data_IF_149983143944
#
_entry.id   IF_149983143944
#
_cell.length_a   1.000
_cell.length_b   1.000
_cell.length_c   1.000
_cell.angle_alpha   90.00
_cell.angle_beta   90.00
_cell.angle_gamma   90.00
#
_symmetry.space_group_name_H-M   'P 1'
#
loop_
_entity.id
_entity.type
_entity.pdbx_description
1 polymer ?
#
# COMPACT_ATOMS: atom_id res chain seq x y z
N UNK A 1 -28.34 -0.24 -12.10
CA UNK A 1 -27.61 -0.19 -10.94
C UNK A 1 -26.30 0.03 -11.16
N UNK A 2 -25.84 1.62 -10.87
CA UNK A 2 -24.54 2.01 -11.10
C UNK A 2 -23.41 0.86 -9.83
N UNK A 3 -22.67 0.43 -10.28
CA UNK A 3 -21.34 -0.49 -9.78
C UNK A 3 -20.68 1.24 -9.06
N UNK A 4 -20.92 1.47 -8.06
CA UNK A 4 -19.93 2.71 -7.32
C UNK A 4 -18.57 2.09 -7.69
N UNK A 5 -17.52 2.67 -8.21
CA UNK A 5 -16.50 2.25 -8.74
C UNK A 5 -15.80 2.74 -7.50
N UNK A 6 -15.63 1.72 -6.30
CA UNK A 6 -14.17 2.10 -5.31
C UNK A 6 -13.56 2.64 -5.43
N UNK A 7 -13.48 3.96 -4.75
CA UNK A 7 -11.95 4.33 -5.71
C UNK A 7 -10.58 3.90 -4.77
N UNK A 8 -9.44 4.01 -5.34
CA UNK A 8 -7.88 3.26 -4.17
C UNK A 8 -8.43 4.04 -3.28
N UNK A 9 -7.64 3.75 -2.16
CA UNK A 9 -7.56 4.34 -0.80
C UNK A 9 -6.59 6.07 -1.01
N UNK A 10 -7.21 6.39 -0.64
CA UNK A 10 -6.45 8.18 -0.24
C UNK A 10 -6.79 8.84 -1.65
N UNK A 11 -7.49 8.69 -2.75
CA UNK A 11 -7.69 8.97 -3.95
C UNK A 11 -9.39 9.99 -3.94
N UNK A 12 -9.75 11.24 -3.74
CA UNK A 12 -10.79 11.50 -4.13
C UNK A 12 -11.25 11.55 -5.51
N UNK A 13 -10.48 12.71 -6.02
CA UNK A 13 -10.39 12.85 -7.29
C UNK A 13 -9.91 12.52 -8.41
N UNK A 14 -9.40 11.31 -9.07
CA UNK A 14 -8.24 11.07 -9.99
C UNK A 14 -8.69 11.42 -10.74
N UNK A 15 -7.83 12.00 -11.99
CA UNK A 15 -8.45 12.41 -13.63
C UNK A 15 -7.18 12.04 -14.30
N UNK A 16 -7.19 12.17 -15.61
CA UNK A 16 -5.83 12.09 -16.24
C UNK A 16 -5.26 13.16 -16.39
N UNK A 17 -4.25 13.21 -16.22
CA UNK A 17 -3.05 13.96 -16.77
C UNK A 17 -2.53 14.67 -17.99
N UNK A 18 -3.04 15.95 -18.18
CA UNK A 18 -3.35 16.30 -19.18
C UNK A 18 -2.14 17.53 -19.49
N UNK A 19 -1.24 17.54 -20.42
CA UNK A 19 -0.59 19.14 -20.59
C UNK A 19 -0.91 20.47 -20.78
N UNK A 20 -2.37 20.32 -21.50
CA UNK A 20 -3.14 21.60 -21.84
C UNK A 20 -3.62 21.89 -20.58
N UNK A 21 -4.01 21.83 -19.47
CA UNK A 21 -4.86 21.69 -18.73
C UNK A 21 -3.65 21.82 -17.13
N UNK A 22 -2.84 21.19 -16.76
CA UNK A 22 -2.23 20.63 -16.31
C UNK A 22 -0.53 22.12 -16.15
N UNK A 23 -0.56 22.61 -17.25
CA UNK A 23 0.83 23.34 -17.46
C UNK A 23 1.42 23.97 -16.56
N UNK A 24 0.45 24.99 -15.39
CA UNK A 24 0.95 25.54 -14.24
C UNK A 24 0.79 24.58 -12.87
N UNK A 25 0.40 23.63 -13.00
CA UNK A 25 0.33 22.47 -11.95
C UNK A 25 1.67 22.40 -11.69
N UNK A 26 1.41 22.21 -10.33
CA UNK A 26 3.15 21.94 -9.88
C UNK A 26 2.81 20.87 -8.64
N UNK A 27 4.25 20.30 -8.41
CA UNK A 27 4.07 19.40 -6.57
C UNK A 27 4.60 20.11 -6.02
N UNK A 28 4.32 19.89 -4.39
CA UNK A 28 4.77 20.21 -3.42
C UNK A 28 6.39 19.93 -3.57
N UNK A 29 7.12 21.03 -3.30
CA UNK A 29 8.38 19.89 -2.38
C UNK A 29 8.91 18.96 -1.26
N UNK A 30 8.60 19.19 -0.33
CA UNK A 30 7.94 18.34 0.68
C UNK A 30 6.90 17.65 0.69
N UNK A 31 6.82 16.33 1.11
CA UNK A 31 5.79 15.48 1.84
C UNK A 31 5.29 16.05 2.63
N UNK A 32 4.00 15.59 2.80
CA UNK A 32 3.06 15.72 3.34
C UNK A 32 2.58 14.84 3.23
N UNK A 33 1.96 13.59 4.47
CA UNK A 33 1.46 12.67 4.64
C UNK A 33 0.13 12.62 5.07
N UNK A 34 -0.61 13.32 5.59
CA UNK A 34 -1.46 13.73 5.93
C UNK A 34 -2.63 13.42 4.95
N UNK A 35 -2.76 12.98 4.20
CA UNK A 35 -3.02 12.52 3.01
C UNK A 35 -4.29 10.72 3.60
N UNK A 36 -2.70 10.08 3.97
CA UNK A 36 -2.78 9.06 4.50
C UNK A 36 -3.45 8.22 5.72
N UNK A 37 -3.39 9.73 6.79
CA UNK A 37 -3.75 9.29 8.25
C UNK A 37 -4.83 8.90 8.42
N UNK A 38 -5.94 8.69 7.62
CA UNK A 38 -6.89 7.69 7.82
C UNK A 38 -7.01 6.18 7.23
N UNK A 39 -5.99 5.80 6.51
CA UNK A 39 -5.37 4.37 6.37
C UNK A 39 -5.01 3.84 7.41
N UNK A 40 -6.24 2.59 7.80
CA UNK A 40 -5.97 1.53 8.94
C UNK A 40 -4.43 0.45 8.19
N UNK A 41 -4.90 0.55 6.63
CA UNK A 41 -3.43 -0.57 6.06
C UNK A 41 -3.69 0.07 4.56
N UNK A 42 -2.42 -0.12 3.84
CA UNK A 42 -2.49 -0.19 2.37
C UNK A 42 -2.03 -0.98 1.53
N UNK A 43 -2.34 -1.34 0.76
CA UNK A 43 -1.31 -2.46 -0.23
C UNK A 43 0.32 -2.55 -0.23
N UNK A 44 0.46 -3.55 -0.28
CA UNK A 44 2.61 -3.26 -0.71
C UNK A 44 2.50 -4.29 -1.42
N UNK A 45 3.67 -4.34 -2.35
CA UNK A 45 4.19 -4.78 -3.45
C UNK A 45 5.27 -5.93 -2.94
N UNK A 46 5.62 -6.91 -3.74
CA UNK A 46 6.12 -8.28 -3.05
C UNK A 46 7.84 -7.81 -2.86
N UNK A 47 8.39 -6.85 -3.81
CA UNK A 47 9.43 -6.16 -3.91
C UNK A 47 9.94 -5.52 -2.60
N UNK A 48 8.86 -5.02 -1.86
CA UNK A 48 8.67 -4.21 -0.74
C UNK A 48 8.58 -5.25 0.74
N UNK A 49 8.51 -6.39 0.63
CA UNK A 49 8.34 -7.04 1.52
C UNK A 49 9.64 -7.20 2.76
N UNK A 50 10.77 -7.46 2.23
CA UNK A 50 11.86 -7.20 3.04
C UNK A 50 12.50 -6.11 4.27
N UNK A 51 11.70 -5.01 3.06
CA UNK A 51 12.00 -3.46 3.98
C UNK A 51 10.60 -3.24 4.51
N UNK A 52 9.40 -3.83 3.90
CA UNK A 52 8.30 -3.64 4.92
C UNK A 52 8.10 -4.18 6.42
N UNK A 53 8.46 -5.55 6.35
CA UNK A 53 8.79 -6.73 7.32
C UNK A 53 9.16 -6.18 8.50
N UNK A 54 10.19 -5.71 8.31
CA UNK A 54 10.75 -4.90 9.72
C UNK A 54 10.14 -3.78 10.51
N UNK A 55 9.10 -3.41 9.79
CA UNK A 55 7.89 -2.32 10.80
C UNK A 55 6.62 -2.50 10.47
N UNK A 56 6.09 -3.28 9.85
CA UNK A 56 4.89 -3.55 9.87
C UNK A 56 4.37 -5.48 9.44
N UNK A 57 3.31 -5.52 10.16
CA UNK A 57 2.48 -6.89 9.73
C UNK A 57 2.17 -6.85 8.47
N UNK A 58 2.66 -7.87 7.40
CA UNK A 58 2.19 -8.20 6.21
C UNK A 58 1.62 -9.01 5.91
N UNK A 59 -0.24 -8.27 5.59
CA UNK A 59 -1.34 -9.70 5.80
C UNK A 59 -2.36 -9.87 4.32
N UNK A 60 -2.50 -10.41 3.89
CA UNK A 60 -3.70 -10.96 2.54
C UNK A 60 -5.30 -10.46 3.00
N UNK A 61 -5.54 -9.94 1.89
CA UNK A 61 -6.84 -9.66 1.83
C UNK A 61 -7.48 -10.63 0.71
N UNK A 62 -8.71 -10.72 0.83
CA UNK A 62 -9.45 -11.61 -0.32
C UNK A 62 -10.14 -10.27 -1.25
N UNK A 63 -10.26 -10.90 -2.63
CA UNK A 63 -10.76 -9.52 -3.21
C UNK A 63 -10.65 -10.10 -4.93
N UNK A 64 -10.86 -9.46 -6.01
CA UNK A 64 -10.81 -10.28 -7.36
C UNK A 64 -10.11 -8.71 -8.14
N UNK A 65 -8.87 -8.60 -7.69
CA UNK A 65 -8.17 -9.79 -7.85
C UNK A 65 -7.42 -9.63 -6.22
N UNK A 66 -7.02 -10.57 -5.45
CA UNK A 66 -6.61 -10.75 -3.67
C UNK A 66 -5.09 -9.82 -3.78
N UNK A 67 -5.10 -9.36 -2.38
CA UNK A 67 -4.08 -8.07 -2.02
C UNK A 67 -3.50 -8.41 -0.90
N UNK A 68 -1.80 -8.07 -0.93
CA UNK A 68 -1.12 -7.83 -0.10
C UNK A 68 -0.95 -6.76 0.45
N UNK A 69 -1.42 -6.04 1.85
CA UNK A 69 -1.19 -4.86 2.61
C UNK A 69 -0.31 -5.25 3.86
N UNK A 70 0.14 -4.02 4.19
CA UNK A 70 0.69 -3.62 5.39
C UNK A 70 -0.19 -3.38 6.08
N UNK A 71 -0.36 -3.30 7.69
CA UNK A 71 -0.99 -2.64 8.62
C UNK A 71 -0.47 -1.19 9.14
N UNK A 72 -1.47 -0.51 9.29
CA UNK A 72 -0.50 0.44 9.96
C UNK A 72 -1.29 1.59 10.89
N UNK A 73 -2.49 0.79 11.42
CA UNK A 73 -3.13 0.96 12.96
C UNK A 73 -3.95 -0.12 13.12
N UNK A 74 -4.59 -0.38 14.35
CA UNK A 74 -5.82 -0.89 15.04
C UNK A 74 -6.67 -0.79 15.04
N UNK A 75 -7.62 0.39 15.06
CA UNK A 75 -8.38 1.29 15.04
C UNK A 75 -8.98 1.86 13.57
N UNK A 76 -10.41 1.76 13.51
CA UNK A 76 -10.32 2.04 11.75
C UNK A 76 -10.71 3.46 11.64
N UNK A 77 -9.82 3.77 10.40
CA UNK A 77 -9.28 5.35 10.24
C UNK A 77 -8.51 5.76 10.74
N UNK A 78 -7.23 5.14 11.41
CA UNK A 78 -5.84 5.50 12.12
C UNK A 78 -4.81 4.86 11.08
N UNK A 79 -3.81 5.71 11.19
CA UNK A 79 -2.25 5.31 10.83
C UNK A 79 -1.68 6.17 11.67
N UNK A 80 -0.79 4.81 12.79
CA UNK A 80 0.08 4.99 13.53
C UNK A 80 1.59 5.72 13.00
N UNK A 81 1.57 5.79 11.87
CA UNK A 81 2.94 6.01 11.35
C UNK A 81 3.08 7.52 10.55
N UNK A 82 2.15 8.40 10.47
CA UNK A 82 1.89 9.49 10.47
C UNK A 82 1.60 10.09 11.26
N UNK A 83 2.96 11.34 11.73
CA UNK A 83 2.59 12.05 13.39
C UNK A 83 1.55 13.42 12.81
N UNK A 84 1.87 14.51 13.52
CA UNK A 84 0.62 15.57 13.96
C UNK A 84 1.16 16.67 12.82
N UNK A 85 2.68 16.68 12.56
CA UNK A 85 3.20 17.45 11.58
C UNK A 85 3.44 17.02 10.21
N UNK A 86 2.77 15.84 10.06
CA UNK A 86 2.36 15.05 8.38
C UNK A 86 3.68 14.39 8.17
N UNK A 87 4.41 14.10 9.19
CA UNK A 87 5.49 13.18 8.46
C UNK A 87 5.65 12.01 9.02
N UNK A 88 6.19 10.78 8.04
CA UNK A 88 5.87 9.78 8.61
C UNK A 88 7.20 9.19 9.56
N UNK A 89 6.20 7.88 10.15
CA UNK A 89 7.56 8.02 11.45
C UNK A 89 9.20 7.66 11.11
N UNK A 90 9.70 8.26 11.65
CA UNK A 90 11.17 8.32 11.60
C UNK A 90 12.16 7.19 11.23
N UNK A 91 12.22 6.74 10.33
CA UNK A 91 13.21 5.02 9.83
C UNK A 91 12.19 4.16 10.02
N UNK A 92 11.36 4.07 9.80
CA UNK A 92 10.01 3.78 9.05
C UNK A 92 9.99 3.58 7.61
N UNK A 93 10.23 2.42 7.36
CA UNK A 93 9.84 2.32 5.77
C UNK A 93 8.62 2.71 4.82
N UNK A 94 8.95 3.76 4.24
CA UNK A 94 6.92 4.07 3.73
C UNK A 94 6.71 2.99 2.24
N UNK A 95 5.53 2.59 2.61
CA UNK A 95 5.09 2.01 0.94
C UNK A 95 5.03 2.53 0.15
N UNK A 96 5.43 2.40 -1.09
CA UNK A 96 5.23 2.77 -2.75
C UNK A 96 4.03 3.17 -3.01
N UNK A 97 2.75 2.60 -2.41
CA UNK A 97 1.36 2.79 -2.68
C UNK A 97 1.08 4.27 -2.13
N UNK A 98 1.82 4.50 -0.96
CA UNK A 98 1.55 5.75 -0.20
C UNK A 98 2.73 6.96 -1.10
N UNK A 99 4.14 6.46 -1.05
CA UNK A 99 5.23 7.71 -2.18
C UNK A 99 4.65 7.78 -3.33
N UNK A 100 3.77 6.84 -4.25
CA UNK A 100 3.02 7.60 -5.84
C UNK A 100 2.23 8.20 -5.55
N UNK A 101 1.49 8.84 -4.36
CA UNK A 101 0.42 10.06 -4.30
C UNK A 101 0.75 11.69 -4.42
N UNK A 102 0.74 11.88 -5.16
CA UNK A 102 -1.23 12.09 -5.54
C UNK A 102 -0.81 11.15 -7.23
N UNK A 103 -0.17 10.50 -8.05
CA UNK A 103 -0.58 10.06 -9.09
C UNK A 103 -0.10 8.88 -9.08
N UNK A 104 -1.20 7.78 -10.23
CA UNK A 104 -2.05 6.74 -10.21
C UNK A 104 -2.12 6.10 -11.45
N UNK A 105 -1.86 4.99 -11.74
CA UNK A 105 -2.63 4.53 -13.06
C UNK A 105 -3.70 4.15 -12.99
N UNK A 106 -4.63 4.22 -13.82
CA UNK A 106 -5.88 4.02 -14.15
C UNK A 106 -6.06 3.05 -15.29
N UNK A 107 -6.71 2.35 -15.39
CA UNK A 107 -6.41 1.04 -16.58
C UNK A 107 -7.89 1.71 -17.40
N UNK A 108 -8.08 1.76 -18.22
CA UNK A 108 -8.72 1.59 -19.42
C UNK A 108 -8.57 0.24 -20.06
N UNK A 109 -10.09 -0.45 -19.27
CA UNK A 109 -10.08 -1.67 -20.00
C UNK A 109 -10.57 -1.78 -21.40
N UNK A 110 -11.25 -1.06 -22.38
CA UNK A 110 -11.72 -0.97 -23.58
C UNK A 110 -10.59 -0.91 -24.37
N UNK A 111 -8.95 -0.50 -24.02
CA UNK A 111 -7.97 -0.01 -24.62
C UNK A 111 -6.78 -0.85 -23.94
N UNK A 112 -6.74 -1.72 -23.31
CA UNK A 112 -5.91 -2.11 -22.33
C UNK A 112 -4.66 -1.59 -22.37
N UNK A 113 -4.70 -0.18 -21.74
CA UNK A 113 -4.30 1.04 -21.59
C UNK A 113 -4.13 1.82 -20.20
N UNK A 114 -2.95 1.70 -19.67
CA UNK A 114 -2.90 2.67 -18.16
C UNK A 114 -2.81 3.73 -18.79
N UNK A 115 -3.03 4.80 -17.67
CA UNK A 115 -3.54 6.19 -17.96
C UNK A 115 -2.88 7.02 -16.54
N UNK A 116 -1.99 7.75 -16.75
CA UNK A 116 -1.18 8.49 -15.79
C UNK A 116 -1.94 9.72 -15.53
N UNK A 117 -2.99 9.34 -14.25
CA UNK A 117 -3.80 9.87 -13.41
C UNK A 117 -3.50 11.17 -12.11
N UNK A 118 -3.50 11.71 -11.97
CA UNK A 118 -3.10 12.52 -10.50
C UNK A 118 -4.39 12.69 -9.60
N UNK A 119 -4.43 12.76 -8.48
CA UNK A 119 -5.45 13.45 -7.84
C UNK A 119 -5.87 15.07 -7.58
N UNK A 120 -6.88 15.24 -8.05
CA UNK A 120 -6.98 17.26 -8.10
C UNK A 120 -7.36 17.52 -6.42
N UNK A 121 -7.60 16.46 -5.55
CA UNK A 121 -8.10 16.65 -4.18
C UNK A 121 -6.47 16.64 -3.33
N UNK A 122 -5.03 16.55 -3.91
CA UNK A 122 -4.16 16.00 -3.26
C UNK A 122 -3.99 17.60 -3.24
N UNK A 123 -3.04 18.06 -1.99
CA UNK A 123 -2.81 19.11 -1.15
C UNK A 123 -1.48 19.74 -1.40
N UNK A 124 -0.33 18.69 -1.56
CA UNK A 124 0.76 18.76 -2.39
C UNK A 124 0.60 19.77 -3.91
N UNK A 125 -0.52 19.58 -4.15
CA UNK A 125 -0.71 20.71 -5.83
C UNK A 125 -0.96 21.91 -5.67
N UNK A 126 -0.39 22.40 -6.38
CA UNK A 126 0.03 24.31 -6.45
C UNK A 126 0.04 24.54 -7.98
N UNK A 127 -0.31 26.10 -8.00
CA UNK A 127 0.13 26.91 -9.04
C UNK A 127 1.25 27.75 -9.24
N UNK A 128 2.09 27.64 -10.10
CA UNK A 128 3.20 28.21 -10.25
C UNK A 128 4.48 27.88 -9.72
N UNK A 129 4.35 26.88 -8.94
CA UNK A 129 5.58 26.47 -7.89
C UNK A 129 6.72 25.83 -8.84
N UNK A 130 8.22 25.61 -8.15
CA UNK A 130 9.13 25.31 -8.61
C UNK A 130 9.59 24.29 -9.56
N UNK A 131 8.49 23.04 -9.05
CA UNK A 131 8.40 21.83 -9.24
C UNK A 131 7.17 21.73 -10.52
N UNK A 132 7.66 22.60 -11.64
CA UNK A 132 6.13 22.11 -12.31
C UNK A 132 5.99 20.80 -13.15
N UNK A 133 4.56 20.17 -13.38
CA UNK A 133 4.03 18.67 -14.12
C UNK A 133 4.83 19.07 -15.21
N UNK A 134 4.43 20.12 -16.11
CA UNK A 134 4.58 20.45 -17.68
C UNK A 134 5.75 21.87 -17.75
N UNK A 135 5.83 21.85 -18.96
CA UNK A 135 7.08 23.22 -19.24
C UNK A 135 6.83 23.05 -21.20
N UNK A 136 6.51 24.13 -21.64
CA UNK A 136 6.24 24.37 -23.06
C UNK A 136 4.84 23.16 -23.25
N UNK A 137 4.04 22.35 -22.51
CA UNK A 137 3.43 21.66 -23.39
C UNK A 137 4.04 20.00 -23.44
N UNK A 138 5.79 20.11 -22.47
CA UNK A 138 5.96 18.75 -22.37
C UNK A 138 6.45 17.93 -21.23
N UNK A 139 5.76 16.92 -20.47
CA UNK A 139 6.74 16.62 -19.27
C UNK A 139 7.73 16.95 -18.22
N UNK A 140 7.87 17.49 -17.32
CA UNK A 140 8.85 17.80 -16.58
C UNK A 140 9.51 16.38 -16.32
N UNK A 141 10.80 16.66 -15.58
CA UNK A 141 11.53 15.60 -15.10
C UNK A 141 10.44 14.94 -13.76
N UNK A 142 9.64 15.94 -12.98
CA UNK A 142 8.72 15.17 -11.90
C UNK A 142 7.68 14.69 -12.66
N UNK A 143 6.94 14.95 -13.91
CA UNK A 143 6.28 13.91 -14.42
C UNK A 143 6.16 12.96 -14.98
N UNK A 144 7.75 12.68 -15.52
CA UNK A 144 8.36 11.43 -16.13
C UNK A 144 8.98 10.52 -14.77
N UNK A 145 9.46 11.04 -13.58
CA UNK A 145 9.75 9.98 -12.56
C UNK A 145 8.16 9.45 -11.99
N UNK A 146 7.12 10.29 -12.09
CA UNK A 146 5.39 9.52 -11.82
C UNK A 146 5.41 8.82 -12.73
N UNK A 147 5.52 9.23 -13.95
CA UNK A 147 5.32 7.99 -14.76
C UNK A 147 5.69 6.50 -14.62
N UNK A 148 7.09 6.70 -14.57
CA UNK A 148 8.13 5.57 -14.32
C UNK A 148 7.66 4.99 -13.14
N UNK A 149 7.55 5.92 -12.03
CA UNK A 149 7.45 5.10 -11.14
C UNK A 149 6.05 4.36 -10.48
N UNK A 150 4.80 4.85 -11.59
CA UNK A 150 3.40 4.29 -11.25
C UNK A 150 3.66 2.99 -12.21
N UNK A 151 4.58 3.17 -13.29
CA UNK A 151 4.68 1.77 -14.29
C UNK A 151 5.34 0.89 -13.48
N UNK A 152 6.32 0.80 -12.79
CA UNK A 152 7.61 -0.15 -12.25
C UNK A 152 6.20 -0.78 -11.05
N UNK A 153 5.38 0.36 -10.39
CA UNK A 153 4.91 -0.32 -9.28
C UNK A 153 3.73 -1.32 -9.72
N UNK A 154 3.14 -1.08 -11.22
CA UNK A 154 2.07 -1.91 -11.52
C UNK A 154 2.37 -3.30 -11.82
N UNK A 155 3.58 -3.26 -12.70
CA UNK A 155 4.56 -4.53 -12.91
C UNK A 155 5.04 -5.34 -11.81
N UNK A 156 4.76 -4.84 -10.44
CA UNK A 156 5.79 -5.66 -9.36
C UNK A 156 4.14 -5.77 -8.30
N UNK A 157 2.88 -4.93 -8.92
CA UNK A 157 1.95 -5.33 -8.28
C UNK A 157 1.07 -6.46 -9.09
N UNK A 158 1.41 -6.43 -10.16
CA UNK A 158 0.78 -8.18 -11.06
C UNK A 158 1.57 -9.04 -10.60
N UNK A 159 3.00 -8.84 -10.49
CA UNK A 159 3.98 -9.85 -9.54
C UNK A 159 3.64 -10.13 -8.61
N UNK A 160 2.85 -9.64 -7.28
CA UNK A 160 2.19 -9.49 -5.98
C UNK A 160 0.92 -10.80 -5.93
N UNK A 161 -0.01 -9.87 -7.08
CA UNK A 161 -0.74 -10.58 -7.36
C UNK A 161 -0.79 -12.29 -7.91
N UNK A 162 0.14 -12.48 -8.83
CA UNK A 162 0.29 -14.20 -9.04
C UNK A 162 1.09 -14.74 -7.51
N UNK A 163 1.82 -13.92 -6.90
CA UNK A 163 2.09 -14.80 -5.47
C UNK A 163 0.96 -14.89 -4.91
N UNK A 164 0.04 -14.23 -4.64
CA UNK A 164 -0.94 -13.83 -3.54
C UNK A 164 -1.92 -15.12 -3.85
N UNK A 165 -2.08 -15.38 -4.78
CA UNK A 165 -2.96 -16.11 -6.22
C UNK A 165 -2.39 -17.61 -5.98
N UNK A 166 -1.22 -18.09 -5.92
CA UNK A 166 -0.81 -19.20 -5.56
C UNK A 166 -0.71 -19.65 -4.52
N UNK A 167 -0.17 -18.62 -3.17
CA UNK A 167 -0.78 -18.97 -1.58
C UNK A 167 -2.28 -19.57 -1.35
N UNK A 168 -3.22 -18.79 -2.60
CA UNK A 168 -4.48 -19.29 -2.21
C UNK A 168 -4.56 -20.92 -2.67
N UNK A 169 -4.23 -20.84 -4.06
CA UNK A 169 -4.43 -21.37 -4.77
C UNK A 169 -4.00 -23.24 -3.59
N UNK A 170 -2.59 -23.24 -3.44
CA UNK A 170 -2.00 -23.52 -2.64
C UNK A 170 -2.49 -24.46 -1.48
N UNK A 171 -3.60 -23.48 -1.09
CA UNK A 171 -4.26 -23.94 0.35
C UNK A 171 -3.84 -23.08 1.56
N UNK A 172 -2.37 -22.41 1.15
CA UNK A 172 -1.64 -21.24 2.65
C UNK A 172 -2.23 -20.39 3.46
N UNK A 173 -3.17 -20.18 2.47
CA UNK A 173 -3.93 -18.50 3.60
C UNK A 173 -4.81 -19.24 4.26
N UNK A 174 -4.82 -18.53 5.47
CA UNK A 174 -6.14 -19.31 6.81
C UNK A 174 -6.46 -17.71 7.25
N UNK A 175 -7.83 -18.21 7.51
CA UNK A 175 -8.13 -16.85 7.78
C UNK A 175 -7.93 -16.30 9.33
N UNK A 176 -7.82 -15.26 9.80
CA UNK A 176 -7.12 -14.99 11.40
C UNK A 176 -8.26 -13.69 11.65
N UNK A 177 -7.34 -13.40 13.00
CA UNK A 177 -7.94 -12.70 14.11
C UNK A 177 -7.15 -12.31 15.02
N UNK A 178 -6.83 -10.91 15.20
CA UNK A 178 -6.37 -10.43 16.38
C UNK A 178 -6.80 -9.30 17.37
N UNK A 179 -7.01 -10.22 18.54
CA UNK A 179 -7.41 -8.82 19.72
C UNK A 179 -6.68 -8.70 20.43
N UNK A 180 -6.83 -7.56 20.83
CA UNK A 180 -6.04 -6.85 21.54
C UNK A 180 -6.78 -5.86 23.08
N UNK A 181 -6.49 -6.11 24.25
CA UNK A 181 -6.64 -5.33 24.87
C UNK A 181 -5.64 -4.23 25.81
N UNK A 182 -6.07 -3.22 25.16
CA UNK A 182 -5.59 -1.88 25.33
C UNK A 182 -5.54 -1.46 27.00
N UNK A 183 -4.67 -1.24 27.79
CA UNK A 183 -4.29 -0.87 29.28
C UNK A 183 -5.13 -0.24 29.75
N UNK A 184 -6.40 0.79 28.95
CA UNK A 184 -7.21 1.19 29.29
C UNK A 184 -8.53 0.12 29.53
N UNK A 185 -8.46 -0.99 29.29
CA UNK A 185 -9.10 -2.13 29.37
C UNK A 185 -9.93 -2.28 27.55
N UNK A 186 -9.86 -1.27 26.80
CA UNK A 186 -10.63 -1.16 25.63
C UNK A 186 -9.83 -2.44 24.80
N UNK A 187 -11.10 -3.49 24.35
CA UNK A 187 -11.09 -4.35 23.61
C UNK A 187 -11.13 -4.43 21.94
N UNK A 188 -9.99 -4.08 21.07
CA UNK A 188 -9.75 -3.78 20.12
C UNK A 188 -9.94 -5.64 19.52
N UNK A 189 -10.72 -5.74 18.07
CA UNK A 189 -10.75 -7.11 17.55
C UNK A 189 -10.80 -6.28 16.22
N UNK A 190 -9.12 -6.73 15.59
CA UNK A 190 -9.23 -6.97 14.04
C UNK A 190 -9.58 -8.55 13.56
N UNK A 191 -9.96 -8.45 12.32
CA UNK A 191 -10.47 -9.69 11.23
C UNK A 191 -10.63 -9.24 9.82
N UNK A 192 -11.30 -10.56 8.85
CA UNK A 192 -10.91 -9.89 7.81
C UNK A 192 -9.68 -10.28 7.06
N UNK A 193 -8.81 -10.55 7.68
CA UNK A 193 -7.83 -10.69 6.39
C UNK A 193 -6.88 -12.40 6.68
N UNK A 194 -6.07 -12.99 6.11
CA UNK A 194 -5.23 -13.71 6.04
C UNK A 194 -3.87 -13.63 6.09
N UNK A 195 -3.19 -15.06 6.63
CA UNK A 195 -1.82 -15.23 6.80
C UNK A 195 -1.50 -16.55 6.17
N UNK A 196 -0.08 -16.53 6.23
CA UNK A 196 0.30 -17.92 5.46
C UNK A 196 0.30 -18.70 6.94
N UNK A 197 -0.19 -19.79 6.68
CA UNK A 197 0.31 -20.73 7.61
C UNK A 197 1.43 -21.49 7.19
N UNK A 198 2.27 -21.08 8.28
CA UNK A 198 3.23 -21.58 8.52
C UNK A 198 3.65 -23.80 8.21
N UNK A 199 2.79 -24.35 9.11
CA UNK A 199 2.66 -25.47 9.48
C UNK A 199 2.36 -26.16 7.88
N UNK A 200 1.58 -25.42 7.42
CA UNK A 200 1.06 -25.86 5.78
C UNK A 200 2.32 -25.49 4.93
N UNK A 201 3.02 -24.22 4.82
CA UNK A 201 4.07 -24.02 4.19
C UNK A 201 5.27 -25.67 3.99
N UNK A 202 5.35 -25.39 5.58
CA UNK A 202 6.73 -26.56 5.73
C UNK A 202 5.60 -28.03 5.11
N UNK A 203 4.74 -28.11 4.90
CA UNK A 203 3.92 -29.84 4.55
C UNK A 203 3.72 -29.76 2.70
N UNK A 204 4.08 -28.97 2.12
CA UNK A 204 4.56 -28.32 0.98
C UNK A 204 5.55 -29.84 0.30
N UNK A 205 5.18 -30.30 -0.95
CA UNK A 205 5.89 -31.11 -1.56
C UNK A 205 7.31 -30.51 -1.80
N UNK A 206 8.44 -31.60 -2.05
CA UNK A 206 10.18 -30.69 -2.27
C UNK A 206 9.20 -30.20 -3.64
N UNK A 207 8.50 -30.73 -5.20
CA UNK A 207 8.39 -30.28 -6.17
C UNK A 207 8.12 -28.76 -6.05
N UNK A 208 6.77 -28.72 -5.20
CA UNK A 208 6.32 -27.49 -4.77
C UNK A 208 7.23 -26.06 -4.48
N UNK A 209 7.64 -26.69 -3.26
CA UNK A 209 8.74 -25.98 -2.72
C UNK A 209 10.07 -25.38 -4.00
N UNK A 210 10.42 -26.50 -4.37
CA UNK A 210 11.56 -26.10 -5.31
C UNK A 210 10.81 -24.84 -6.85
N UNK A 211 9.46 -25.28 -7.04
CA UNK A 211 8.84 -24.38 -8.06
C UNK A 211 8.81 -23.15 -7.36
N UNK A 212 8.84 -22.83 -5.73
CA UNK A 212 8.07 -21.44 -5.71
C UNK A 212 9.72 -20.76 -4.73
N UNK A 213 10.89 -21.70 -5.04
CA UNK A 213 12.20 -21.09 -5.30
C UNK A 213 12.16 -20.74 -6.20
N UNK A 214 12.23 -21.34 -7.50
CA UNK A 214 12.21 -21.11 -8.78
C UNK A 214 11.78 -19.86 -9.46
N UNK A 215 10.13 -19.33 -8.55
CA UNK A 215 10.07 -18.14 -8.65
C UNK A 215 10.09 -16.59 -7.84
N UNK A 216 10.62 -17.21 -7.41
CA UNK A 216 11.10 -16.29 -6.29
C UNK A 216 10.42 -15.92 -4.68
N UNK A 217 9.66 -16.87 -4.68
CA UNK A 217 8.63 -16.45 -3.70
C UNK A 217 8.80 -17.15 -2.32
N UNK A 218 9.62 -17.61 -1.88
CA UNK A 218 9.97 -17.99 -0.61
C UNK A 218 10.79 -16.97 0.47
N UNK A 219 11.78 -15.78 -0.85
CA UNK A 219 11.85 -15.06 0.68
C UNK A 219 10.72 -13.78 0.60
N UNK A 220 9.25 -13.73 0.34
CA UNK A 220 8.33 -12.93 0.55
C UNK A 220 7.56 -13.85 1.73
N UNK A 221 7.67 -15.29 1.62
CA UNK A 221 6.95 -16.08 2.91
C UNK A 221 7.86 -15.55 4.03
N UNK A 222 9.19 -15.84 3.84
CA UNK A 222 9.58 -15.40 5.44
C UNK A 222 9.48 -14.17 5.50
N UNK A 223 9.70 -13.08 5.15
CA UNK A 223 9.38 -11.84 5.15
C UNK A 223 7.97 -11.63 5.91
N UNK A 224 6.87 -12.19 5.15
CA UNK A 224 5.18 -12.35 6.15
C UNK A 224 5.74 -12.99 7.41
N UNK A 225 6.39 -14.10 7.54
CA UNK A 225 6.36 -14.97 9.18
C UNK A 225 7.05 -13.34 10.18
N UNK A 226 8.41 -13.03 9.76
CA UNK A 226 9.29 -12.50 10.21
C UNK A 226 7.74 -10.86 11.07
N UNK A 227 7.40 -11.01 9.39
CA UNK A 227 6.38 -9.39 9.97
C UNK A 227 4.98 -9.76 11.16
N UNK A 228 5.17 -10.89 11.18
CA UNK A 228 4.30 -10.78 12.56
C UNK A 228 4.90 -10.68 13.48
N UNK A 229 5.81 -10.55 13.91
CA UNK A 229 6.47 -9.74 15.40
C UNK A 229 6.18 -8.28 15.55
N UNK A 230 5.84 -7.74 14.17
CA UNK A 230 5.44 -6.12 14.04
C UNK A 230 3.99 -6.09 15.19
N UNK A 231 3.19 -6.96 15.24
CA UNK A 231 1.81 -6.91 15.96
C UNK A 231 2.25 -6.47 17.20
N UNK A 232 3.02 -6.73 17.80
CA UNK A 232 3.10 -6.02 19.60
C UNK A 232 3.78 -4.76 18.94
N UNK A 233 4.04 -4.27 18.43
CA UNK A 233 4.87 -2.62 18.75
C UNK A 233 3.59 -2.23 17.68
N UNK A 234 3.16 -2.99 17.20
CA UNK A 234 1.90 -1.46 16.50
C UNK A 234 0.59 -1.83 17.85
N UNK A 235 0.66 -2.49 18.35
CA UNK A 235 -0.01 -2.73 19.88
C UNK A 235 0.32 -1.68 20.96
N UNK A 236 1.63 -1.40 21.10
CA UNK A 236 2.46 -0.28 21.86
C UNK A 236 2.13 0.87 21.55
N UNK A 237 2.29 1.12 20.42
CA UNK A 237 1.69 2.34 19.67
C UNK A 237 0.33 2.82 19.67
N UNK A 238 -0.14 2.23 19.49
CA UNK A 238 -1.63 2.22 19.62
C UNK A 238 -1.87 2.89 21.29
N UNK A 239 -1.66 1.70 22.05
CA UNK A 239 -1.61 2.72 23.66
C UNK A 239 -0.82 3.72 23.95
N UNK A 240 0.33 4.17 23.11
CA UNK A 240 1.02 5.65 23.46
C UNK A 240 0.00 6.60 22.76
N UNK A 241 -0.81 6.45 21.75
CA UNK A 241 -1.34 7.39 20.87
C UNK A 241 -2.70 7.24 21.28
N UNK A 242 -3.35 7.37 22.58
CA UNK A 242 -4.99 7.01 23.23
C UNK A 242 -5.78 8.21 21.84
N UNK A 243 -6.42 7.85 21.32
CA UNK A 243 -7.64 8.75 20.77
C UNK A 243 -7.72 9.94 21.77
N UNK A 244 -7.56 11.29 20.94
CA UNK A 244 -7.66 12.14 21.83
C UNK A 244 -9.66 12.31 21.57
N UNK A 245 -10.26 12.04 22.90
CA UNK A 245 -11.82 13.09 22.33
C UNK A 245 -12.00 14.25 21.97
#
# INVERSE_FOLDING_TARGET
MSTQQTLPAFYQRPRPLAAERDGDLSLAPATDYRFATGANSVPVIGAEFTLACKHYPILFLDGAPPQAVVLLGLRNGENLFVDAEGGWEPGAYIPAYVRRYPFIFLENREREEFTLCIDEAASSLSHGGANKLFDGGQPTEVTRNALAFCSDYQGHYNATTDFVEALQKAGLLVENRADVTLKDGQKLSLAGFKVIDEGKFNQLSAEEFERWRQRGWLPLVYAHFVSVSNWAGLVDRTVQRPTTN
#
